data_IF_387304390101
#
_entry.id   IF_387304390101
#
_cell.length_a   1.000
_cell.length_b   1.000
_cell.length_c   1.000
_cell.angle_alpha   90.00
_cell.angle_beta   90.00
_cell.angle_gamma   90.00
#
_symmetry.space_group_name_H-M   'P 1'
#
loop_
_entity.id
_entity.type
_entity.pdbx_description
1 polymer ?
#
# COMPACT_ATOMS: atom_id res chain seq x y z
N UNK A 1 2.49 18.67 29.16
CA UNK A 1 2.13 18.53 27.53
C UNK A 1 1.66 17.31 27.16
N UNK A 2 1.42 17.38 25.68
CA UNK A 2 0.79 16.66 25.18
C UNK A 2 1.67 15.00 24.83
N UNK A 3 1.35 13.89 25.05
CA UNK A 3 2.28 12.99 24.61
C UNK A 3 2.44 12.85 23.14
N UNK A 4 1.07 13.59 22.67
CA UNK A 4 1.04 12.89 21.16
C UNK A 4 1.97 13.93 20.51
N UNK A 5 2.19 15.01 21.08
CA UNK A 5 3.23 15.92 20.04
C UNK A 5 4.47 15.87 19.95
N UNK A 6 5.14 15.28 21.33
CA UNK A 6 6.56 14.67 21.12
C UNK A 6 7.01 13.80 19.89
N UNK A 7 5.41 12.33 19.53
CA UNK A 7 5.99 11.68 18.73
C UNK A 7 5.82 12.44 17.48
N UNK A 8 4.59 13.28 17.23
CA UNK A 8 4.71 14.07 15.67
C UNK A 8 5.78 14.60 15.70
N UNK A 9 6.29 15.25 16.30
CA UNK A 9 7.88 15.84 15.92
C UNK A 9 8.84 15.37 15.87
N UNK A 10 9.16 14.30 16.28
CA UNK A 10 10.13 13.25 16.31
C UNK A 10 10.24 12.66 14.94
N UNK A 11 8.70 12.10 14.43
CA UNK A 11 8.82 11.86 12.91
C UNK A 11 8.34 12.78 11.65
N UNK A 12 7.91 13.77 11.77
CA UNK A 12 7.28 14.72 10.97
C UNK A 12 8.89 15.01 9.98
N UNK A 13 9.81 15.11 10.56
CA UNK A 13 10.94 15.48 9.50
C UNK A 13 11.42 14.28 8.30
N UNK A 14 11.21 13.28 9.02
CA UNK A 14 11.32 12.00 8.49
C UNK A 14 10.52 11.66 7.32
N UNK A 15 8.85 12.37 7.44
CA UNK A 15 8.07 12.03 6.32
C UNK A 15 8.62 12.58 4.78
N UNK A 16 7.74 12.12 3.64
CA UNK A 16 8.06 12.42 2.67
C UNK A 16 7.25 13.52 2.32
N UNK A 17 7.66 14.48 1.37
CA UNK A 17 6.61 15.25 0.58
C UNK A 17 5.41 14.63 0.06
N UNK A 18 4.04 15.53 -0.12
CA UNK A 18 2.94 15.09 -0.71
C UNK A 18 3.18 14.49 -2.26
N UNK A 19 4.04 15.15 -2.95
CA UNK A 19 4.40 14.91 -4.24
C UNK A 19 4.73 13.59 -4.31
N UNK A 20 5.94 13.02 -3.47
CA UNK A 20 6.68 11.78 -3.31
C UNK A 20 5.82 10.59 -2.92
N UNK A 21 4.62 10.96 -2.00
CA UNK A 21 4.13 10.19 -1.50
C UNK A 21 2.46 10.89 -1.35
N UNK A 22 1.96 10.26 -1.98
CA UNK A 22 0.35 11.33 -1.98
C UNK A 22 -0.76 10.50 -1.26
N UNK A 23 -0.39 10.35 -0.18
CA UNK A 23 -1.51 9.82 0.91
C UNK A 23 -1.15 10.04 2.33
N UNK A 24 -2.68 10.24 2.86
CA UNK A 24 -2.87 10.71 3.94
C UNK A 24 -2.07 9.76 5.11
N UNK A 25 -1.37 10.07 5.52
CA UNK A 25 -0.60 8.79 6.69
C UNK A 25 -1.29 9.49 8.21
N UNK A 26 -1.95 8.71 9.13
CA UNK A 26 -2.52 8.34 10.03
C UNK A 26 -1.80 7.09 11.02
N UNK A 27 -1.18 7.32 12.32
CA UNK A 27 -0.14 6.68 12.41
C UNK A 27 -1.05 7.10 14.46
N UNK A 28 -1.41 5.42 14.52
CA UNK A 28 -1.52 5.35 16.05
C UNK A 28 -0.88 4.25 16.75
N UNK A 29 -0.98 4.74 17.90
CA UNK A 29 -0.36 4.10 19.29
C UNK A 29 -1.08 3.98 20.35
N UNK A 30 -0.64 2.47 20.55
CA UNK A 30 -1.97 1.77 21.77
C UNK A 30 -1.20 1.80 22.33
N UNK A 31 -0.82 2.12 24.05
CA UNK A 31 0.13 1.33 25.10
C UNK A 31 -0.41 0.32 25.78
N UNK A 32 -0.42 -0.46 25.78
CA UNK A 32 -1.32 -1.66 26.68
C UNK A 32 -0.89 -2.13 28.12
N UNK A 33 0.61 -1.93 28.16
CA UNK A 33 1.55 -1.65 29.45
C UNK A 33 2.59 -0.91 29.35
N UNK A 34 3.46 -0.45 30.25
CA UNK A 34 4.48 0.76 29.93
C UNK A 34 5.05 0.47 31.28
N UNK A 35 6.27 -0.31 31.72
CA UNK A 35 7.50 0.02 32.49
C UNK A 35 8.29 1.42 32.30
N UNK A 36 8.60 2.30 31.05
CA UNK A 36 9.35 3.05 31.27
C UNK A 36 8.82 4.08 29.88
N UNK A 37 9.49 4.65 29.65
CA UNK A 37 8.81 5.96 28.66
C UNK A 37 8.37 5.03 27.11
N UNK A 38 6.69 5.24 27.54
CA UNK A 38 5.73 4.77 26.39
C UNK A 38 5.81 5.91 25.30
N UNK A 39 6.09 7.02 25.55
CA UNK A 39 6.53 7.77 24.19
C UNK A 39 7.46 7.95 23.62
N UNK A 40 8.75 7.14 23.97
CA UNK A 40 9.73 7.01 23.17
C UNK A 40 9.47 5.46 22.53
N UNK A 41 9.19 4.72 23.19
CA UNK A 41 8.59 3.39 22.36
C UNK A 41 7.35 3.24 21.46
N UNK A 42 7.08 4.39 21.20
CA UNK A 42 6.08 4.99 20.14
C UNK A 42 6.46 5.48 19.19
N UNK A 43 7.96 6.47 19.49
CA UNK A 43 8.85 7.03 18.30
C UNK A 43 9.49 5.73 17.80
N UNK A 44 9.78 4.80 18.25
CA UNK A 44 10.44 3.84 17.54
C UNK A 44 9.70 2.65 16.86
N UNK A 45 8.68 2.64 17.57
CA UNK A 45 7.40 1.85 17.02
C UNK A 45 6.64 1.90 15.61
N UNK A 46 6.63 3.80 16.17
CA UNK A 46 6.22 4.22 14.77
C UNK A 46 6.70 4.63 13.69
N UNK A 47 8.23 4.51 13.66
CA UNK A 47 9.34 4.67 13.13
C UNK A 47 9.08 3.52 12.08
N UNK A 48 9.01 1.88 12.36
CA UNK A 48 8.85 0.76 12.43
C UNK A 48 7.36 0.60 11.53
N UNK A 49 6.27 0.80 11.96
CA UNK A 49 4.82 1.01 11.44
C UNK A 49 5.11 1.90 9.91
N UNK A 50 5.83 2.44 10.05
CA UNK A 50 5.69 3.30 8.40
C UNK A 50 6.61 2.97 7.57
N UNK A 51 8.05 2.62 8.02
CA UNK A 51 8.52 1.76 7.22
C UNK A 51 8.13 0.32 6.45
N UNK A 52 7.07 -0.03 7.25
CA UNK A 52 6.73 -1.39 7.43
C UNK A 52 5.37 -1.21 6.40
N UNK A 53 4.88 0.06 6.32
CA UNK A 53 3.71 0.39 5.73
C UNK A 53 4.23 0.29 4.28
N UNK A 54 5.58 1.07 3.85
CA UNK A 54 6.10 1.26 2.80
C UNK A 54 6.06 2.98 2.51
N UNK A 55 6.39 3.46 3.59
CA UNK A 55 6.37 4.93 3.59
C UNK A 55 7.60 5.21 3.39
N UNK A 56 7.97 6.36 2.26
CA UNK A 56 9.46 6.13 1.93
C UNK A 56 9.74 7.24 2.96
N UNK A 57 10.41 7.28 4.22
CA UNK A 57 10.95 8.13 5.19
C UNK A 57 12.07 8.35 4.85
N UNK A 58 12.67 9.62 5.19
CA UNK A 58 14.39 9.56 4.47
C UNK A 58 15.08 8.93 5.60
N UNK A 59 14.74 8.68 6.75
CA UNK A 59 15.70 8.46 7.31
C UNK A 59 15.06 8.14 8.86
N UNK A 60 15.64 6.34 9.53
CA UNK A 60 14.89 6.13 10.65
C UNK A 60 15.27 6.71 11.91
N UNK A 61 14.24 7.19 12.73
CA UNK A 61 14.68 7.54 14.09
C UNK A 61 14.32 6.45 15.33
N UNK A 62 15.14 6.76 16.16
CA UNK A 62 14.80 6.19 17.40
C UNK A 62 14.47 7.13 18.72
N UNK A 63 13.71 6.79 19.87
CA UNK A 63 14.08 7.60 20.88
C UNK A 63 14.03 7.17 22.08
N UNK A 64 15.26 7.99 22.87
CA UNK A 64 15.38 7.26 24.23
C UNK A 64 14.93 8.07 25.48
N UNK A 65 14.63 7.76 26.77
CA UNK A 65 14.72 8.55 28.01
C UNK A 65 15.96 8.65 28.72
N UNK A 66 16.17 9.62 29.01
CA UNK A 66 17.51 9.60 30.18
C UNK A 66 16.89 10.47 31.64
N UNK A 67 17.68 9.80 32.03
CA UNK A 67 17.73 10.44 33.50
C UNK A 67 18.63 11.11 34.43
N UNK A 68 18.84 11.69 35.36
CA UNK A 68 19.60 12.01 36.20
C UNK A 68 19.05 12.05 37.60
N UNK A 69 20.23 11.62 37.96
CA UNK A 69 20.45 11.61 40.02
C UNK A 69 21.60 11.82 40.45
N UNK A 70 21.15 12.93 42.04
CA UNK A 70 22.19 13.33 42.28
C UNK A 70 22.58 13.37 43.55
N UNK A 71 23.88 12.80 43.71
CA UNK A 71 24.56 12.10 44.44
C UNK A 71 24.27 12.98 46.51
N UNK A 72 24.06 14.03 46.52
CA UNK A 72 24.27 14.85 47.26
C UNK A 72 22.81 16.26 47.29
N UNK A 73 22.32 17.30 48.28
CA UNK A 73 21.62 17.84 48.23
C UNK A 73 22.53 19.40 47.88
N UNK A 74 23.76 19.59 47.44
CA UNK A 74 24.40 20.47 47.38
C UNK A 74 24.46 20.87 45.78
N UNK A 75 23.73 20.89 44.68
CA UNK A 75 23.00 20.96 43.13
C UNK A 75 24.28 20.21 42.40
N UNK A 76 23.37 21.18 41.27
CA UNK A 76 24.01 20.08 40.10
C UNK A 76 25.98 20.31 39.77
N UNK A 77 26.56 19.21 39.97
CA UNK A 77 27.55 19.22 39.08
C UNK A 77 28.40 17.90 38.60
N UNK A 78 28.91 17.76 37.58
CA UNK A 78 29.63 16.68 37.12
C UNK A 78 29.88 15.94 38.13
N UNK A 79 30.49 16.17 39.45
CA UNK A 79 31.13 14.97 39.85
C UNK A 79 30.15 14.43 40.88
N UNK A 80 28.89 14.95 41.46
CA UNK A 80 27.33 14.30 41.91
C UNK A 80 26.10 13.66 40.97
N UNK A 81 26.51 13.97 39.90
CA UNK A 81 25.21 13.80 39.05
C UNK A 81 25.64 12.47 37.80
N UNK A 82 24.64 11.49 37.67
CA UNK A 82 24.50 10.44 37.78
C UNK A 82 23.46 10.65 36.53
N UNK A 83 23.85 10.05 35.23
CA UNK A 83 22.48 10.18 34.07
C UNK A 83 22.61 8.50 33.79
N UNK A 84 21.08 8.53 33.33
CA UNK A 84 20.36 7.31 32.93
C UNK A 84 20.16 7.30 32.26
N UNK A 85 20.48 6.12 31.41
CA UNK A 85 20.05 5.60 30.10
C UNK A 85 18.74 4.54 30.42
N UNK A 86 17.46 5.46 29.27
CA UNK A 86 16.64 4.23 29.14
C UNK A 86 15.61 3.84 30.73
N UNK A 87 15.68 5.26 31.13
CA UNK A 87 15.00 5.25 32.54
C UNK A 87 13.15 4.88 32.57
N UNK A 88 13.46 4.00 33.86
CA UNK A 88 12.38 3.44 34.41
C UNK A 88 11.10 4.26 34.95
N UNK A 89 9.79 4.02 35.15
CA UNK A 89 8.79 4.74 35.69
C UNK A 89 8.92 5.31 37.09
N UNK A 90 9.81 4.66 37.78
CA UNK A 90 10.37 5.23 39.44
C UNK A 90 11.48 5.95 39.05
N UNK A 91 12.80 5.91 38.35
CA UNK A 91 13.74 6.76 38.27
C UNK A 91 13.20 8.35 37.61
N UNK A 92 12.04 8.33 36.74
CA UNK A 92 11.29 9.32 35.97
C UNK A 92 10.75 9.76 37.44
N UNK A 93 10.12 9.20 38.09
CA UNK A 93 9.26 9.77 39.68
C UNK A 93 10.15 10.36 40.66
N UNK A 94 11.51 9.63 40.94
CA UNK A 94 12.28 9.83 42.10
C UNK A 94 13.59 10.45 41.19
N UNK A 95 13.76 10.66 40.04
CA UNK A 95 15.13 11.09 39.28
C UNK A 95 14.58 12.80 39.07
N UNK A 96 15.94 13.76 39.43
CA UNK A 96 15.82 15.12 39.31
C UNK A 96 15.72 15.48 37.52
N UNK A 97 16.12 14.84 36.17
CA UNK A 97 15.45 15.02 35.52
C UNK A 97 14.98 13.67 34.61
N UNK A 98 14.15 14.23 33.46
CA UNK A 98 13.51 13.37 32.46
C UNK A 98 13.55 13.98 31.62
N UNK A 99 14.30 13.57 30.55
CA UNK A 99 14.90 13.92 29.63
C UNK A 99 14.82 13.27 27.77
N UNK A 100 14.31 13.16 27.33
CA UNK A 100 13.52 12.44 25.95
C UNK A 100 14.12 13.07 25.03
N UNK A 101 14.87 12.29 24.76
CA UNK A 101 15.36 12.98 23.20
C UNK A 101 15.28 11.83 21.75
N UNK A 102 14.51 12.47 20.92
CA UNK A 102 14.72 11.21 19.93
C UNK A 102 15.17 11.94 18.42
N UNK A 103 15.94 11.39 17.28
CA UNK A 103 16.89 11.44 16.26
C UNK A 103 17.19 10.29 15.57
N UNK A 104 17.67 10.54 14.37
CA UNK A 104 18.45 9.66 13.35
C UNK A 104 19.87 9.82 13.85
N UNK A 105 20.55 8.86 12.85
CA UNK A 105 22.00 9.05 13.45
C UNK A 105 22.85 9.90 13.15
N UNK A 106 22.20 11.16 12.46
CA UNK A 106 23.15 12.36 12.40
C UNK A 106 22.65 13.51 13.06
N UNK A 107 21.59 13.47 13.94
CA UNK A 107 21.09 14.61 14.73
C UNK A 107 19.75 14.51 15.32
N UNK A 108 19.18 15.39 15.96
CA UNK A 108 17.85 15.40 17.21
C UNK A 108 16.67 16.28 16.58
N UNK A 109 16.02 15.12 16.18
CA UNK A 109 14.61 15.94 15.15
C UNK A 109 13.63 16.51 16.82
N UNK A 110 13.83 15.68 17.98
CA UNK A 110 12.81 16.65 18.92
C UNK A 110 13.62 16.13 20.15
N UNK A 111 13.57 17.22 21.06
CA UNK A 111 13.79 16.92 22.24
C UNK A 111 12.53 17.28 23.93
N UNK A 112 12.49 16.72 24.78
CA UNK A 112 11.84 16.79 25.72
C UNK A 112 12.82 17.19 26.97
N UNK A 113 12.54 18.14 27.80
CA UNK A 113 13.30 18.33 28.86
C UNK A 113 12.06 18.60 30.37
N UNK A 114 12.37 18.23 31.16
CA UNK A 114 11.42 17.95 32.05
C UNK A 114 12.74 18.16 33.65
N UNK A 115 12.79 18.90 34.64
CA UNK A 115 13.85 19.41 35.51
C UNK A 115 13.16 19.08 36.92
N UNK A 116 13.54 18.81 37.87
CA UNK A 116 12.97 19.31 39.47
C UNK A 116 14.33 19.49 39.88
N UNK A 117 15.59 19.99 39.47
CA UNK A 117 16.40 20.23 40.02
C UNK A 117 16.61 22.14 40.32
N UNK A 118 17.18 22.89 40.14
CA UNK A 118 17.42 24.63 40.30
C UNK A 118 18.19 24.84 39.06
N UNK A 119 18.53 23.67 37.67
CA UNK A 119 19.26 23.81 37.08
C UNK A 119 20.20 23.00 36.65
N UNK A 120 20.93 23.07 35.85
CA UNK A 120 21.60 22.16 35.01
C UNK A 120 23.35 23.20 34.13
N UNK A 121 24.14 22.02 34.98
CA UNK A 121 25.25 22.83 33.98
C UNK A 121 25.39 22.57 32.71
N UNK A 122 25.88 23.09 31.61
CA UNK A 122 26.46 22.90 29.85
C UNK A 122 27.07 21.32 30.00
N UNK A 123 27.90 21.08 31.01
CA UNK A 123 28.78 20.02 30.92
C UNK A 123 27.85 18.47 31.33
N UNK A 124 26.79 19.00 32.23
CA UNK A 124 25.98 17.75 32.57
C UNK A 124 25.52 17.48 31.56
N UNK A 125 24.54 18.63 30.81
CA UNK A 125 23.85 18.83 29.35
C UNK A 125 24.58 17.74 27.97
N UNK A 126 25.88 18.24 28.16
CA UNK A 126 26.78 17.63 26.81
C UNK A 126 26.95 16.02 27.39
N UNK A 127 26.63 15.65 28.24
CA UNK A 127 27.66 14.18 29.05
C UNK A 127 25.74 13.90 28.36
N UNK A 128 24.75 14.60 29.11
CA UNK A 128 23.25 13.51 28.84
C UNK A 128 23.39 13.54 27.31
N UNK A 129 23.34 14.28 26.48
CA UNK A 129 23.03 14.44 24.76
C UNK A 129 24.09 13.45 24.38
N UNK A 130 25.42 13.47 24.73
CA UNK A 130 26.28 12.41 24.22
C UNK A 130 25.98 11.23 24.88
N UNK A 131 24.75 10.90 26.06
CA UNK A 131 25.05 9.40 26.45
C UNK A 131 23.40 8.67 25.26
N UNK A 132 22.88 9.99 25.69
CA UNK A 132 21.41 10.00 24.53
C UNK A 132 21.82 9.54 23.02
N UNK A 133 22.91 10.38 22.49
CA UNK A 133 23.30 9.68 21.52
C UNK A 133 23.75 8.65 20.89
N UNK A 134 24.19 7.70 21.83
CA UNK A 134 24.62 6.44 21.84
C UNK A 134 23.71 5.84 22.29
N UNK A 135 22.76 6.00 23.00
CA UNK A 135 21.58 4.88 23.17
C UNK A 135 20.98 4.65 22.06
N UNK A 136 20.24 6.07 21.60
CA UNK A 136 19.83 6.70 19.81
C UNK A 136 20.59 5.74 18.68
N UNK A 137 21.56 5.64 18.85
CA UNK A 137 22.69 4.37 17.64
C UNK A 137 22.34 3.02 18.17
N UNK A 138 22.08 2.56 19.54
CA UNK A 138 21.69 1.02 19.58
C UNK A 138 20.81 1.59 19.43
N UNK A 139 19.63 1.61 19.47
CA UNK A 139 18.14 1.49 19.31
C UNK A 139 18.01 1.42 17.65
N UNK A 140 18.79 2.62 17.41
CA UNK A 140 18.27 2.23 15.24
C UNK A 140 18.88 1.44 14.66
N UNK A 141 20.11 0.31 15.26
CA UNK A 141 20.87 -0.33 15.34
C UNK A 141 20.15 -1.51 15.33
N UNK A 142 19.35 -1.87 16.80
CA UNK A 142 18.29 -2.79 17.05
C UNK A 142 17.08 -3.14 15.96
N UNK A 143 16.65 -1.83 15.96
CA UNK A 143 15.44 -1.74 14.64
C UNK A 143 15.75 -2.06 13.08
N UNK A 144 17.00 -2.08 13.14
CA UNK A 144 17.53 -2.15 11.60
C UNK A 144 17.72 -3.58 11.47
N UNK A 145 17.77 -4.61 12.55
CA UNK A 145 17.64 -6.13 12.09
C UNK A 145 16.53 -5.97 12.09
N UNK A 146 15.80 -6.07 12.12
CA UNK A 146 14.31 -6.05 12.14
C UNK A 146 13.53 -5.44 10.46
N UNK A 147 14.11 -4.42 10.68
CA UNK A 147 13.90 -3.55 9.14
C UNK A 147 14.45 -2.77 8.51
N UNK A 148 15.77 -3.02 8.40
CA UNK A 148 16.57 -2.15 7.64
C UNK A 148 16.24 -0.87 6.75
N UNK A 149 15.35 -1.08 6.01
CA UNK A 149 14.96 0.27 4.90
C UNK A 149 13.10 -0.01 4.36
N UNK A 150 12.44 1.00 4.68
CA UNK A 150 10.86 1.20 4.24
C UNK A 150 10.96 0.16 3.07
N UNK A 151 10.30 -0.83 2.88
CA UNK A 151 9.37 -1.51 2.05
C UNK A 151 9.53 -0.98 0.81
N UNK A 152 9.64 -1.32 -0.46
CA UNK A 152 9.68 -0.69 -1.73
C UNK A 152 8.29 -1.10 -2.48
N UNK A 153 7.20 -1.60 -1.63
CA UNK A 153 6.00 -1.76 -2.34
C UNK A 153 4.82 -1.78 -1.33
N UNK A 154 3.83 -0.71 -1.40
CA UNK A 154 2.99 -0.49 -0.89
C UNK A 154 2.24 -1.84 -0.45
N UNK A 155 1.33 -2.30 0.67
CA UNK A 155 0.36 -4.05 0.83
C UNK A 155 -0.10 -3.47 -0.51
N UNK A 156 -0.75 -4.90 -1.31
CA UNK A 156 -1.80 -4.90 -2.00
C UNK A 156 -3.27 -4.46 -2.09
N UNK A 157 -3.43 -4.57 -0.36
CA UNK A 157 -4.71 -3.78 0.48
C UNK A 157 -4.65 -2.45 -0.12
N UNK A 158 -3.56 -1.60 -0.49
CA UNK A 158 -3.49 -0.28 -0.17
C UNK A 158 -3.65 0.14 -1.99
N UNK A 159 -4.68 1.17 -2.17
CA UNK A 159 -4.38 1.76 -3.60
C UNK A 159 -3.39 2.30 -3.73
N UNK A 160 -3.38 2.14 -5.24
CA UNK A 160 -2.07 2.76 -5.63
C UNK A 160 -2.40 4.00 -6.52
N UNK A 161 -1.25 4.86 -6.23
CA UNK A 161 -1.79 6.40 -6.93
C UNK A 161 -0.47 6.48 -8.11
N UNK A 162 -0.83 7.26 -9.04
CA UNK A 162 0.04 7.74 -10.11
C UNK A 162 -0.31 9.05 -10.46
N UNK A 163 0.76 10.16 -10.30
CA UNK A 163 0.62 11.54 -10.51
C UNK A 163 1.42 11.73 -11.72
N UNK A 164 0.97 11.79 -12.88
CA UNK A 164 2.48 13.27 -13.40
C UNK A 164 1.58 14.26 -14.03
N UNK A 165 2.11 14.94 -14.91
CA UNK A 165 1.51 16.62 -15.56
C UNK A 165 1.28 16.32 -17.29
N UNK A 166 -0.15 16.68 -17.54
CA UNK A 166 0.65 17.39 -18.72
C UNK A 166 -0.10 18.87 -19.08
N UNK A 167 0.18 19.22 -20.24
CA UNK A 167 -0.08 20.04 -21.18
C UNK A 167 -1.31 20.42 -20.99
N UNK A 168 -1.32 21.47 -19.88
CA UNK A 168 -3.38 22.58 -20.14
C UNK A 168 -3.94 22.37 -21.21
N UNK A 169 -3.68 22.41 -22.45
CA UNK A 169 -4.21 22.15 -23.50
C UNK A 169 -4.81 20.68 -24.14
N UNK A 170 -4.39 20.15 -23.52
CA UNK A 170 -4.61 18.51 -23.53
C UNK A 170 -5.84 18.08 -22.82
N UNK A 171 -6.08 18.83 -21.72
CA UNK A 171 -6.74 18.26 -20.70
C UNK A 171 -8.45 18.07 -21.80
N UNK A 172 -9.01 19.02 -22.53
CA UNK A 172 -10.00 18.85 -23.05
C UNK A 172 -9.96 17.47 -24.07
N UNK A 173 -8.29 16.52 -24.08
CA UNK A 173 -8.50 14.98 -25.02
C UNK A 173 -8.92 14.02 -24.35
N UNK A 174 -8.34 14.56 -22.79
CA UNK A 174 -8.33 13.29 -21.80
C UNK A 174 -9.47 13.21 -21.30
N UNK A 175 -10.41 14.55 -20.90
CA UNK A 175 -11.80 14.31 -20.66
C UNK A 175 -12.55 14.09 -21.85
N UNK A 176 -12.65 14.67 -22.52
CA UNK A 176 -13.59 14.04 -23.74
C UNK A 176 -14.54 14.86 -23.50
N UNK A 177 -15.60 14.94 -25.18
CA UNK A 177 -17.09 15.50 -24.67
C UNK A 177 -17.62 14.89 -24.25
N UNK A 178 -18.37 15.77 -23.11
CA UNK A 178 -19.45 15.16 -21.77
C UNK A 178 -18.47 14.22 -20.73
N UNK A 179 -17.36 14.49 -20.43
CA UNK A 179 -16.73 13.33 -20.54
C UNK A 179 -16.56 11.58 -20.67
N UNK A 180 -16.78 11.64 -21.72
CA UNK A 180 -16.69 9.99 -22.02
C UNK A 180 -15.60 9.41 -22.16
N UNK A 181 -14.54 10.80 -22.22
CA UNK A 181 -13.14 9.96 -22.81
C UNK A 181 -12.44 8.92 -21.42
N UNK A 182 -12.52 10.28 -20.32
CA UNK A 182 -12.03 9.69 -18.79
C UNK A 182 -12.89 8.81 -18.35
N UNK A 183 -14.30 9.01 -18.76
CA UNK A 183 -14.83 7.22 -17.88
C UNK A 183 -14.56 6.59 -18.75
N UNK A 184 -14.54 6.26 -19.87
CA UNK A 184 -13.36 4.91 -20.94
C UNK A 184 -12.18 4.71 -20.28
N UNK A 185 -11.40 5.48 -20.35
CA UNK A 185 -10.48 5.25 -19.39
C UNK A 185 -9.99 4.53 -17.94
N UNK A 186 -10.90 5.21 -17.11
CA UNK A 186 -11.10 4.77 -15.79
C UNK A 186 -11.88 3.04 -16.21
N UNK A 187 -12.58 2.64 -17.19
CA UNK A 187 -13.40 1.09 -17.18
C UNK A 187 -12.38 0.48 -18.10
N UNK A 188 -11.43 0.87 -19.35
CA UNK A 188 -10.90 0.36 -19.79
C UNK A 188 -9.49 -0.34 -19.11
N UNK A 189 -9.35 0.32 -18.33
CA UNK A 189 -7.75 0.30 -17.41
C UNK A 189 -8.65 -0.25 -15.77
N UNK A 190 -9.53 -0.40 -15.74
CA UNK A 190 -10.30 -0.66 -13.78
C UNK A 190 -9.58 0.15 -13.18
N UNK A 191 -9.31 1.16 -13.29
CA UNK A 191 -9.17 2.40 -12.13
C UNK A 191 -10.15 2.77 -11.62
N UNK A 192 -9.98 3.05 -9.89
CA UNK A 192 -10.74 3.42 -8.91
C UNK A 192 -11.18 5.02 -9.01
N UNK A 193 -10.50 5.69 -9.70
CA UNK A 193 -10.52 7.11 -9.28
C UNK A 193 -9.86 7.69 -10.84
N UNK A 194 -9.88 8.69 -11.54
CA UNK A 194 -8.81 9.09 -12.36
C UNK A 194 -9.41 11.33 -12.09
N UNK A 195 -8.65 11.80 -11.31
CA UNK A 195 -9.21 13.31 -11.12
C UNK A 195 -7.72 13.92 -12.35
N UNK A 196 -8.66 15.17 -13.07
CA UNK A 196 -7.63 15.96 -13.66
C UNK A 196 -7.66 17.49 -13.75
N UNK A 197 -6.85 18.07 -12.95
CA UNK A 197 -6.67 19.72 -12.44
C UNK A 197 -6.43 20.64 -13.93
N UNK A 198 -6.99 21.60 -13.78
CA UNK A 198 -6.77 22.74 -14.56
C UNK A 198 -5.24 23.21 -14.68
N UNK A 199 -4.79 22.98 -13.79
CA UNK A 199 -2.99 23.14 -14.23
C UNK A 199 -2.54 21.64 -15.32
N UNK A 200 -3.52 21.14 -15.30
CA UNK A 200 -2.60 19.80 -16.00
C UNK A 200 -2.31 18.58 -15.45
N UNK A 201 -2.41 19.00 -14.20
CA UNK A 201 -2.01 17.59 -13.16
C UNK A 201 -3.23 16.39 -13.16
N UNK A 202 -2.90 15.30 -13.64
CA UNK A 202 -3.66 14.13 -13.81
C UNK A 202 -3.01 13.06 -12.42
N UNK A 203 -4.33 12.51 -12.07
CA UNK A 203 -4.21 11.53 -10.85
C UNK A 203 -4.68 10.36 -10.76
N UNK A 204 -4.41 9.37 -10.78
CA UNK A 204 -4.91 8.16 -11.24
C UNK A 204 -4.69 7.32 -9.98
N UNK A 205 -5.96 6.38 -9.52
CA UNK A 205 -6.07 5.46 -8.26
C UNK A 205 -6.36 4.37 -8.77
N UNK A 206 -5.83 3.60 -8.65
CA UNK A 206 -6.26 1.91 -8.69
C UNK A 206 -5.59 0.86 -8.08
N UNK A 207 -5.67 -0.80 -8.02
CA UNK A 207 -5.33 -1.49 -7.23
C UNK A 207 -4.36 -2.12 -7.42
N UNK A 208 -4.39 -2.29 -9.12
CA UNK A 208 -3.03 -2.87 -9.68
C UNK A 208 -2.16 -2.01 -10.21
N UNK A 209 -0.88 -1.62 -9.81
CA UNK A 209 0.00 -0.77 -10.74
C UNK A 209 0.03 -0.62 -11.93
N UNK A 210 0.01 -1.98 -12.65
CA UNK A 210 0.78 -2.65 -13.96
C UNK A 210 -0.78 -1.70 -14.71
N UNK A 211 -2.05 -1.58 -14.49
CA UNK A 211 -3.00 -0.87 -14.94
C UNK A 211 -2.54 0.45 -15.14
N UNK A 212 -2.21 0.82 -13.68
CA UNK A 212 -2.45 2.82 -14.05
C UNK A 212 -0.77 2.78 -14.51
N UNK A 213 0.45 2.40 -14.90
CA UNK A 213 1.20 2.38 -15.83
C UNK A 213 0.73 2.28 -17.08
N UNK A 214 -0.35 1.31 -17.29
CA UNK A 214 -0.50 1.12 -18.56
C UNK A 214 -1.62 2.37 -18.86
N UNK A 215 -2.32 2.69 -18.35
CA UNK A 215 -3.35 3.94 -18.71
C UNK A 215 -2.29 5.06 -18.33
N UNK A 216 -1.15 5.52 -17.95
CA UNK A 216 -0.54 6.51 -17.99
C UNK A 216 0.30 6.62 -19.14
N UNK A 217 0.55 5.35 -20.00
CA UNK A 217 1.32 5.85 -21.24
C UNK A 217 -0.07 5.46 -22.41
N UNK A 218 -1.05 5.11 -22.07
CA UNK A 218 -2.34 5.61 -22.91
C UNK A 218 -2.46 6.69 -22.83
N UNK A 219 -2.57 7.34 -22.04
CA UNK A 219 -2.36 8.81 -21.93
C UNK A 219 -1.61 9.99 -22.46
N UNK A 220 -0.22 9.65 -22.36
CA UNK A 220 0.54 10.03 -23.10
C UNK A 220 0.66 10.35 -24.20
N UNK A 221 0.27 8.75 -25.04
CA UNK A 221 0.11 8.60 -26.52
C UNK A 221 -0.84 9.46 -27.04
N UNK A 222 -2.23 9.47 -25.76
CA UNK A 222 -2.93 10.41 -26.71
C UNK A 222 -2.93 11.89 -26.67
N UNK A 223 -2.44 12.10 -25.86
CA UNK A 223 -2.11 13.45 -25.42
C UNK A 223 -0.78 14.29 -26.56
N UNK A 224 0.39 13.15 -26.96
CA UNK A 224 1.46 13.06 -28.05
C UNK A 224 1.00 13.24 -29.33
N UNK A 225 -0.19 11.99 -29.61
CA UNK A 225 -0.83 12.34 -30.92
C UNK A 225 -1.44 13.39 -31.34
N UNK A 226 -0.98 14.38 -31.82
CA UNK A 226 -1.35 15.82 -32.30
C UNK A 226 -1.95 16.02 -33.55
N UNK A 227 -3.41 16.96 -32.79
CA UNK A 227 -4.50 17.32 -34.01
C UNK A 227 -4.66 16.70 -34.95
N UNK A 228 -6.12 16.22 -34.56
CA UNK A 228 -6.80 16.22 -35.68
C UNK A 228 -8.41 16.04 -34.83
N UNK A 229 -8.97 17.15 -34.59
CA UNK A 229 -10.44 17.02 -34.01
C UNK A 229 -11.49 16.70 -35.18
N UNK A 230 -12.03 15.15 -35.10
CA UNK A 230 -13.46 14.99 -35.11
C UNK A 230 -13.89 14.04 -34.74
N UNK A 231 -14.97 13.65 -33.96
CA UNK A 231 -15.67 12.66 -33.44
C UNK A 231 -15.37 10.83 -34.51
N UNK A 232 -15.20 10.30 -33.43
CA UNK A 232 -15.94 9.00 -33.54
C UNK A 232 -14.59 7.90 -34.39
N UNK A 233 -14.23 7.14 -33.81
CA UNK A 233 -13.53 5.72 -34.68
C UNK A 233 -12.18 5.74 -35.01
N UNK A 234 -11.19 5.82 -34.24
CA UNK A 234 -9.64 5.52 -34.84
C UNK A 234 -10.12 4.90 -36.70
N UNK A 235 -9.49 4.44 -37.50
CA UNK A 235 -9.48 3.66 -38.49
C UNK A 235 -9.86 2.34 -37.71
N UNK A 236 -11.21 2.37 -38.25
CA UNK A 236 -11.62 0.67 -37.48
C UNK A 236 -10.81 -0.17 -39.17
N UNK A 237 -9.97 -0.39 -38.98
CA UNK A 237 -9.73 -1.56 -39.88
C UNK A 237 -10.86 -2.68 -39.79
N UNK A 238 -11.47 -3.12 -41.12
CA UNK A 238 -12.22 -3.69 -41.28
C UNK A 238 -12.27 -4.80 -40.23
N UNK A 239 -12.70 -4.89 -38.40
CA UNK A 239 -12.05 -6.52 -38.30
C UNK A 239 -12.74 -7.69 -39.35
N UNK A 240 -11.79 -8.60 -39.51
CA UNK A 240 -12.25 -9.64 -40.77
C UNK A 240 -13.39 -10.58 -40.06
N UNK A 241 -14.65 -10.53 -40.87
CA UNK A 241 -15.46 -11.26 -39.58
C UNK A 241 -15.20 -12.53 -40.15
N UNK A 242 -15.37 -13.13 -38.84
CA UNK A 242 -15.15 -14.97 -38.92
C UNK A 242 -16.19 -14.99 -40.05
N UNK A 243 -15.09 -16.57 -40.47
CA UNK A 243 -15.78 -17.28 -41.88
C UNK A 243 -15.53 -18.51 -41.70
N UNK A 244 -15.60 -19.21 -40.50
CA UNK A 244 -15.51 -20.72 -39.82
C UNK A 244 -17.00 -20.98 -40.09
N UNK A 245 -17.25 -22.43 -39.32
CA UNK A 245 -18.07 -23.11 -39.04
C UNK A 245 -18.66 -22.30 -37.88
N UNK A 246 -20.29 -22.00 -38.23
CA UNK A 246 -21.16 -21.46 -37.23
C UNK A 246 -21.74 -22.00 -35.92
N UNK A 247 -21.17 -21.28 -34.91
CA UNK A 247 -21.71 -21.59 -33.84
C UNK A 247 -23.30 -22.34 -33.53
N UNK A 248 -23.49 -23.39 -32.68
CA UNK A 248 -24.57 -23.71 -32.57
C UNK A 248 -25.41 -23.40 -31.36
N UNK A 249 -26.45 -22.51 -31.06
CA UNK A 249 -26.86 -21.88 -29.47
C UNK A 249 -27.03 -23.57 -28.71
N UNK A 250 -27.11 -23.51 -27.82
CA UNK A 250 -27.49 -24.33 -27.00
C UNK A 250 -26.20 -25.57 -26.46
N UNK A 251 -25.07 -25.49 -27.39
CA UNK A 251 -24.03 -26.21 -27.38
C UNK A 251 -22.75 -25.54 -26.44
N UNK A 252 -22.26 -26.81 -25.74
CA UNK A 252 -20.71 -26.65 -24.98
C UNK A 252 -19.62 -26.66 -25.72
N UNK A 253 -18.67 -25.31 -25.75
CA UNK A 253 -17.73 -25.46 -25.98
C UNK A 253 -15.93 -24.99 -25.02
N UNK A 254 -15.64 -25.66 -25.22
CA UNK A 254 -14.16 -25.68 -24.54
C UNK A 254 -13.32 -24.22 -25.07
N UNK A 255 -13.60 -23.26 -24.63
CA UNK A 255 -12.85 -21.78 -25.31
C UNK A 255 -11.38 -21.29 -24.47
N UNK A 256 -10.48 -20.28 -25.70
CA UNK A 256 -9.63 -20.36 -24.66
C UNK A 256 -9.62 -18.28 -24.28
N UNK A 257 -9.38 -18.20 -23.31
CA UNK A 257 -9.59 -16.97 -22.61
C UNK A 257 -8.77 -16.09 -23.14
N UNK A 258 -9.81 -14.97 -23.88
CA UNK A 258 -8.91 -13.58 -24.56
C UNK A 258 -8.81 -12.29 -24.14
N UNK A 259 -9.99 -12.37 -23.11
CA UNK A 259 -9.09 -11.01 -21.99
C UNK A 259 -10.82 -10.94 -21.29
N UNK A 260 -10.40 -10.43 -19.71
CA UNK A 260 -11.08 -10.78 -18.62
C UNK A 260 -11.22 -9.31 -18.31
N UNK A 261 -12.14 -8.69 -17.94
CA UNK A 261 -13.20 -7.80 -17.51
C UNK A 261 -13.70 -7.53 -16.07
N UNK A 262 -13.80 -6.48 -15.50
CA UNK A 262 -14.76 -6.56 -14.70
C UNK A 262 -16.28 -7.10 -14.52
N UNK A 263 -16.88 -7.02 -15.79
CA UNK A 263 -17.98 -7.65 -15.93
C UNK A 263 -18.72 -8.45 -17.12
N UNK A 264 -17.55 -9.13 -17.28
CA UNK A 264 -17.13 -10.36 -17.97
C UNK A 264 -15.76 -11.28 -18.38
N UNK A 265 -15.94 -12.28 -19.40
CA UNK A 265 -14.85 -13.06 -19.90
C UNK A 265 -15.11 -13.24 -20.88
N UNK A 266 -13.90 -12.15 -21.66
CA UNK A 266 -14.04 -12.85 -23.35
C UNK A 266 -13.53 -14.35 -23.55
N UNK A 267 -14.79 -15.07 -24.28
CA UNK A 267 -14.12 -16.89 -24.40
C UNK A 267 -13.97 -16.57 -25.94
N UNK A 268 -12.90 -17.05 -26.88
CA UNK A 268 -12.70 -17.63 -28.11
C UNK A 268 -13.00 -19.13 -28.09
N UNK A 269 -14.48 -19.42 -28.41
CA UNK A 269 -15.49 -20.71 -28.65
C UNK A 269 -14.83 -21.45 -30.00
N UNK A 270 -14.51 -20.72 -31.11
CA UNK A 270 -13.96 -21.42 -31.98
C UNK A 270 -12.65 -20.72 -32.35
N UNK A 271 -11.30 -21.57 -32.73
CA UNK A 271 -10.49 -20.98 -33.37
C UNK A 271 -10.37 -20.23 -34.61
N UNK A 272 -9.70 -19.11 -34.81
CA UNK A 272 -9.84 -18.51 -36.23
C UNK A 272 -8.99 -18.93 -36.42
N UNK A 273 -8.33 -18.98 -38.42
CA UNK A 273 -7.84 -19.05 -39.64
C UNK A 273 -6.43 -18.13 -39.61
N UNK A 274 -5.36 -18.37 -40.50
CA UNK A 274 -4.24 -17.48 -40.86
C UNK A 274 -5.17 -16.20 -41.67
N UNK A 275 -6.64 -16.36 -42.09
CA UNK A 275 -6.98 -15.44 -42.80
C UNK A 275 -8.92 -14.23 -41.82
N UNK A 276 -8.87 -15.24 -41.36
CA UNK A 276 -10.15 -15.10 -40.19
C UNK A 276 -10.06 -14.83 -38.99
N UNK A 277 -10.04 -13.74 -37.99
CA UNK A 277 -10.33 -14.11 -36.35
C UNK A 277 -10.99 -15.21 -35.92
N UNK A 278 -10.58 -15.72 -34.58
CA UNK A 278 -11.74 -16.50 -34.01
C UNK A 278 -13.03 -15.99 -33.54
N UNK A 279 -14.16 -16.55 -33.37
CA UNK A 279 -15.17 -16.58 -33.48
C UNK A 279 -15.34 -16.51 -31.40
N UNK A 280 -14.84 -15.25 -30.94
CA UNK A 280 -15.13 -14.47 -29.69
C UNK A 280 -16.70 -14.65 -29.10
N UNK A 281 -16.87 -14.81 -27.62
CA UNK A 281 -18.55 -14.33 -26.90
C UNK A 281 -18.20 -13.86 -25.54
N UNK A 282 -18.64 -13.18 -25.08
CA UNK A 282 -18.92 -12.61 -23.70
C UNK A 282 -19.54 -13.61 -22.65
N UNK A 283 -18.84 -14.48 -21.54
CA UNK A 283 -19.33 -14.32 -20.31
C UNK A 283 -19.05 -13.43 -19.29
N UNK A 284 -20.60 -13.20 -18.82
CA UNK A 284 -20.59 -12.28 -18.24
C UNK A 284 -20.61 -12.54 -16.82
N UNK A 285 -19.88 -11.67 -15.58
CA UNK A 285 -19.88 -11.91 -14.33
C UNK A 285 -20.81 -13.12 -13.79
N UNK A 286 -21.88 -12.14 -13.86
CA UNK A 286 -23.44 -13.56 -13.41
C UNK A 286 -23.22 -14.74 -14.03
N UNK A 287 -22.94 -14.81 -15.35
CA UNK A 287 -22.72 -16.27 -16.01
C UNK A 287 -21.91 -17.27 -15.62
N UNK A 288 -20.70 -16.64 -15.33
CA UNK A 288 -19.52 -17.37 -14.70
C UNK A 288 -19.63 -18.47 -13.58
N UNK A 289 -20.47 -18.04 -12.87
CA UNK A 289 -20.38 -19.38 -12.01
C UNK A 289 -21.91 -19.66 -11.01
N UNK A 290 -22.39 -20.48 -10.51
CA UNK A 290 -23.58 -20.46 -10.16
C UNK A 290 -23.79 -19.28 -8.61
N UNK A 291 -22.64 -19.31 -7.85
CA UNK A 291 -22.98 -18.21 -6.50
C UNK A 291 -22.30 -16.97 -7.43
N UNK A 292 -22.55 -16.01 -6.86
CA UNK A 292 -22.21 -14.68 -7.04
C UNK A 292 -20.35 -14.41 -6.94
N UNK A 293 -20.14 -14.40 -8.09
CA UNK A 293 -18.41 -13.68 -8.39
C UNK A 293 -18.23 -11.85 -8.16
N UNK A 294 -17.63 -11.52 -7.00
CA UNK A 294 -17.02 -10.23 -6.89
C UNK A 294 -16.20 -9.86 -7.67
N UNK A 295 -14.95 -10.47 -8.10
CA UNK A 295 -14.35 -10.17 -9.66
C UNK A 295 -13.77 -11.32 -10.30
N UNK A 296 -14.61 -10.75 -11.56
CA UNK A 296 -13.94 -12.21 -12.83
C UNK A 296 -12.33 -12.50 -12.38
N UNK A 297 -11.39 -11.03 -12.41
CA UNK A 297 -9.81 -11.78 -12.53
C UNK A 297 -9.96 -12.81 -11.08
N UNK A 298 -10.10 -12.44 -10.24
CA UNK A 298 -9.77 -13.32 -8.89
C UNK A 298 -10.24 -14.45 -9.24
N UNK A 299 -11.51 -14.68 -9.73
CA UNK A 299 -11.86 -16.38 -9.87
C UNK A 299 -11.13 -16.36 -11.22
N UNK A 300 -10.80 -16.30 -12.17
CA UNK A 300 -10.53 -16.95 -13.46
C UNK A 300 -8.78 -16.84 -12.64
N UNK A 301 -7.99 -16.43 -12.01
CA UNK A 301 -6.95 -16.82 -11.33
C UNK A 301 -6.87 -17.90 -10.23
N UNK A 302 -8.05 -17.75 -9.61
CA UNK A 302 -8.37 -19.01 -8.70
C UNK A 302 -8.49 -20.26 -9.77
N UNK A 303 -8.87 -20.68 -10.36
CA UNK A 303 -9.48 -21.76 -11.61
C UNK A 303 -7.77 -21.93 -12.09
N UNK A 304 -6.94 -21.15 -11.98
CA UNK A 304 -5.58 -21.58 -13.00
C UNK A 304 -5.34 -22.33 -13.99
N UNK A 305 -6.90 -21.78 -15.01
CA UNK A 305 -6.86 -22.53 -16.46
C UNK A 305 -6.57 -21.16 -17.39
N UNK A 306 -6.23 -21.59 -18.47
CA UNK A 306 -6.25 -20.96 -19.79
C UNK A 306 -7.56 -20.87 -21.14
N UNK A 307 -8.23 -22.24 -20.39
CA UNK A 307 -9.47 -22.51 -21.26
C UNK A 307 -10.60 -22.55 -20.16
N UNK A 308 -11.88 -22.22 -20.79
CA UNK A 308 -13.03 -22.05 -20.41
C UNK A 308 -14.37 -22.88 -21.18
N UNK A 309 -15.00 -23.87 -19.93
CA UNK A 309 -16.00 -24.65 -20.20
C UNK A 309 -17.34 -23.82 -20.59
N UNK A 310 -17.84 -23.60 -21.70
CA UNK A 310 -19.06 -22.24 -21.82
C UNK A 310 -20.12 -23.36 -22.46
N UNK A 311 -21.12 -22.71 -22.34
CA UNK A 311 -22.44 -22.80 -23.24
C UNK A 311 -22.92 -21.41 -23.95
N UNK A 312 -22.81 -21.88 -25.08
CA UNK A 312 -23.21 -20.64 -25.63
C UNK A 312 -25.02 -20.44 -25.46
N UNK A 313 -25.82 -19.40 -25.08
CA UNK A 313 -26.90 -19.13 -25.07
C UNK A 313 -28.18 -18.08 -25.91
N UNK A 314 -27.04 -17.73 -26.86
CA UNK A 314 -27.46 -16.88 -28.10
C UNK A 314 -26.93 -16.02 -28.19
N UNK A 315 -27.32 -15.01 -29.53
CA UNK A 315 -26.76 -13.98 -30.32
C UNK A 315 -27.02 -12.81 -29.97
N UNK A 316 -26.89 -11.71 -29.91
CA UNK A 316 -27.58 -10.81 -29.50
C UNK A 316 -27.81 -9.77 -31.00
N UNK A 317 -29.18 -8.85 -31.09
CA UNK A 317 -29.12 -8.02 -32.31
C UNK A 317 -27.96 -7.22 -33.14
N UNK A 318 -27.06 -7.44 -32.10
CA UNK A 318 -25.48 -6.68 -32.76
C UNK A 318 -24.66 -7.87 -33.12
N UNK A 319 -25.16 -9.18 -32.96
CA UNK A 319 -24.08 -10.31 -33.31
C UNK A 319 -23.36 -10.90 -32.47
N UNK A 320 -23.63 -10.44 -31.16
CA UNK A 320 -22.41 -10.82 -30.29
C UNK A 320 -23.10 -12.28 -29.64
N UNK A 321 -21.91 -13.19 -29.15
CA UNK A 321 -22.80 -14.40 -28.48
C UNK A 321 -22.54 -14.19 -27.28
N UNK A 322 -23.44 -15.05 -26.32
CA UNK A 322 -23.92 -14.51 -25.07
C UNK A 322 -23.06 -15.97 -24.36
N UNK A 323 -22.39 -16.07 -23.82
CA UNK A 323 -22.17 -17.41 -23.08
C UNK A 323 -22.18 -17.48 -21.66
N UNK A 324 -22.48 -18.80 -21.07
CA UNK A 324 -22.37 -19.13 -19.77
C UNK A 324 -21.83 -20.24 -19.49
N UNK A 325 -20.87 -20.15 -18.29
CA UNK A 325 -20.49 -21.30 -17.45
C UNK A 325 -21.45 -21.55 -16.83
N UNK A 326 -22.09 -20.56 -15.92
CA UNK A 326 -23.34 -21.25 -14.89
C UNK A 326 -24.18 -22.59 -15.42
N UNK A 327 -24.10 -22.19 -16.99
CA UNK A 327 -25.24 -22.85 -17.41
C UNK A 327 -24.69 -24.55 -17.68
N UNK A 328 -23.83 -24.93 -17.43
CA UNK A 328 -22.69 -25.91 -17.58
C UNK A 328 -22.14 -26.60 -16.23
N UNK A 329 -22.18 -25.42 -15.11
CA UNK A 329 -21.77 -26.43 -14.29
C UNK A 329 -23.77 -26.63 -13.62
N UNK A 330 -24.54 -25.85 -13.91
CA UNK A 330 -25.65 -26.77 -13.03
C UNK A 330 -26.47 -28.02 -14.33
N UNK A 331 -25.78 -28.06 -15.06
CA UNK A 331 -25.56 -29.31 -15.97
C UNK A 331 -25.05 -30.45 -15.48
N UNK A 332 -23.94 -30.22 -14.61
CA UNK A 332 -23.29 -31.85 -14.09
C UNK A 332 -23.87 -31.65 -12.80
N UNK A 333 -24.22 -32.88 -12.27
CA UNK A 333 -24.65 -33.16 -11.10
C UNK A 333 -23.36 -32.84 -9.79
N UNK A 334 -23.59 -32.18 -8.88
CA UNK A 334 -22.34 -31.77 -8.09
C UNK A 334 -21.92 -32.82 -7.24
N UNK A 335 -21.14 -33.65 -7.67
CA UNK A 335 -19.91 -34.70 -6.27
C UNK A 335 -19.44 -33.18 -5.25
N UNK A 336 -20.14 -33.02 -4.33
CA UNK A 336 -19.45 -32.53 -2.84
C UNK A 336 -18.20 -32.87 -2.61
N UNK A 337 -17.52 -32.38 -3.01
CA UNK A 337 -15.74 -32.58 -2.25
C UNK A 337 -16.14 -31.00 -1.64
N UNK A 338 -16.37 -31.35 0.04
CA UNK A 338 -15.92 -30.54 1.24
C UNK A 338 -14.65 -29.70 0.92
N UNK A 339 -14.54 -28.69 0.60
CA UNK A 339 -13.89 -27.60 0.63
C UNK A 339 -13.63 -27.47 2.35
N UNK A 340 -12.34 -27.46 2.97
CA UNK A 340 -12.42 -26.99 4.54
C UNK A 340 -11.44 -25.09 3.88
N UNK A 341 -13.20 -24.30 4.94
CA UNK A 341 -13.02 -23.31 5.03
C UNK A 341 -11.64 -22.66 5.64
N UNK A 342 -10.67 -22.06 4.59
CA UNK A 342 -9.78 -21.10 5.18
C UNK A 342 -10.00 -19.98 5.54
N UNK A 343 -9.95 -19.70 6.29
CA UNK A 343 -10.24 -18.18 6.86
C UNK A 343 -8.75 -17.48 6.93
N UNK A 344 -8.84 -16.48 6.27
CA UNK A 344 -7.57 -15.72 6.22
C UNK A 344 -7.04 -15.43 7.40
N UNK A 345 -6.13 -15.64 7.95
CA UNK A 345 -4.88 -15.99 9.39
C UNK A 345 -4.09 -14.21 8.69
N UNK A 346 -4.15 -13.35 9.03
CA UNK A 346 -3.38 -12.29 9.05
C UNK A 346 -1.80 -13.37 8.95
N UNK A 347 -0.89 -12.57 8.74
CA UNK A 347 0.63 -13.34 8.91
C UNK A 347 0.59 -13.16 10.20
N UNK A 348 0.86 -13.94 11.48
CA UNK A 348 1.15 -14.19 12.61
C UNK A 348 2.65 -14.04 12.42
N UNK A 349 3.18 -12.86 13.28
CA UNK A 349 4.83 -12.90 13.44
C UNK A 349 5.38 -14.03 14.21
N UNK A 350 6.43 -15.04 13.31
CA UNK A 350 6.56 -16.06 13.79
C UNK A 350 7.34 -15.81 15.46
N UNK A 351 7.11 -17.28 16.16
CA UNK A 351 7.63 -16.74 17.25
C UNK A 351 9.04 -16.28 17.48
N UNK A 352 9.69 -16.72 16.65
CA UNK A 352 11.19 -16.56 16.48
C UNK A 352 11.33 -14.95 16.46
N UNK A 353 10.59 -14.13 15.43
CA UNK A 353 10.56 -12.57 15.35
C UNK A 353 10.49 -11.67 17.00
N UNK A 354 9.14 -12.83 17.14
CA UNK A 354 8.61 -12.11 18.91
C UNK A 354 9.96 -12.46 20.01
N UNK A 355 10.56 -13.51 19.43
CA UNK A 355 11.70 -13.77 20.59
C UNK A 355 12.76 -12.66 20.37
N UNK A 356 13.24 -12.42 19.07
CA UNK A 356 14.43 -11.36 18.78
C UNK A 356 14.26 -10.32 19.61
N UNK A 357 12.62 -9.65 19.11
CA UNK A 357 12.18 -8.70 20.14
C UNK A 357 11.98 -8.29 21.49
N UNK A 358 11.92 -9.23 22.13
CA UNK A 358 11.85 -9.98 23.49
C UNK A 358 13.57 -10.07 24.05
N UNK A 359 14.40 -10.67 23.47
CA UNK A 359 15.70 -10.27 23.75
C UNK A 359 16.68 -8.89 23.35
N UNK A 360 16.00 -8.30 22.39
CA UNK A 360 16.11 -7.01 22.32
C UNK A 360 16.06 -5.89 23.52
N UNK A 361 14.92 -6.06 24.09
CA UNK A 361 14.44 -5.63 25.12
C UNK A 361 14.74 -6.22 26.33
N UNK A 362 15.35 -7.45 26.69
CA UNK A 362 15.92 -8.11 27.99
C UNK A 362 17.56 -7.41 27.59
N UNK A 363 18.26 -6.92 26.88
CA UNK A 363 19.54 -6.78 26.10
C UNK A 363 19.56 -5.40 27.06
N UNK A 364 18.38 -4.81 26.90
CA UNK A 364 18.92 -3.02 27.39
C UNK A 364 18.26 -3.12 28.56
N UNK A 365 18.02 -3.83 29.38
CA UNK A 365 17.75 -3.81 30.85
C UNK A 365 19.46 -4.49 31.61
N UNK A 366 20.62 -5.09 30.93
CA UNK A 366 21.81 -5.44 31.72
C UNK A 366 23.01 -4.28 30.78
N UNK A 367 22.29 -2.93 30.32
CA UNK A 367 23.21 -1.90 29.98
C UNK A 367 23.09 -1.10 31.43
#
# INVERSE_FOLDING_TARGET
MNRSFSILRALIPTLPDEKTFPYSIRLESLVTESHGSSSMASVCGGCLALMDAGVPIKKPVAGIAMGMLLGDSSGVSDENSIILSDILGTEDALGTMDFKVAGDDSGITTFQLDIKCEGLTVETMERALEQARVGRIHLLEAMSKCLAQPRSELPNVVPKITQFKVEPDSIGKIIGPGGKQIRAIIEDFGLANMDVTDDGSVQMTGMILANLTAAEEFIKTLVAGGGGGRGGGGPRTPKAKYTGPEAEIGKTYKGKIRGTHSYGVFVEILPGTDDSPGLEGLCHVSELHTERVRSCEGYIASLGVEELEVKLMGINEKGQLRLSRKAVLEGTEVVLVEVATLTPTLPSMSSDEISVIAQAIEGLNEL
#
